data_IF_741965822136
#
_entry.id   IF_741965822136
#
_cell.length_a   1.000
_cell.length_b   1.000
_cell.length_c   1.000
_cell.angle_alpha   90.00
_cell.angle_beta   90.00
_cell.angle_gamma   90.00
#
_symmetry.space_group_name_H-M   'P 1'
#
loop_
_entity.id
_entity.type
_entity.pdbx_description
1 polymer ?
#
# COMPACT_ATOMS: atom_id res chain seq x y z
N UNK A 1 -38.84 62.80 -55.40
CA UNK A 1 -38.36 62.15 -56.83
C UNK A 1 -37.13 63.23 -57.45
N UNK A 2 -36.60 62.06 -58.33
CA UNK A 2 -35.36 62.87 -58.52
C UNK A 2 -34.54 63.45 -57.89
N UNK A 3 -33.11 63.26 -57.45
CA UNK A 3 -31.99 62.52 -58.69
C UNK A 3 -30.59 62.85 -57.59
N UNK A 4 -29.98 61.57 -57.25
CA UNK A 4 -29.14 60.73 -58.44
C UNK A 4 -27.92 61.02 -58.72
N UNK A 5 -26.37 60.31 -58.74
CA UNK A 5 -25.31 61.47 -58.71
C UNK A 5 -24.48 61.36 -59.82
N UNK A 6 -23.27 61.92 -59.98
CA UNK A 6 -22.38 60.72 -60.10
C UNK A 6 -20.47 61.55 -59.11
N UNK A 7 -19.62 60.68 -58.86
CA UNK A 7 -18.65 60.24 -59.75
C UNK A 7 -17.52 61.28 -59.94
N UNK A 8 -16.32 61.25 -59.69
CA UNK A 8 -15.58 59.75 -60.12
C UNK A 8 -14.07 60.15 -59.89
N UNK A 9 -12.86 59.14 -59.22
CA UNK A 9 -11.55 59.23 -58.91
C UNK A 9 -10.75 59.54 -59.84
N UNK A 10 -9.45 59.97 -59.21
CA UNK A 10 -7.75 59.88 -59.58
C UNK A 10 -6.81 60.73 -58.53
N UNK A 11 -6.29 60.12 -57.96
CA UNK A 11 -4.89 59.09 -58.28
C UNK A 11 -3.92 60.51 -58.16
N UNK A 12 -3.14 60.32 -57.68
CA UNK A 12 -1.05 60.03 -58.09
C UNK A 12 -0.44 60.69 -56.85
N UNK A 13 0.72 59.73 -56.85
CA UNK A 13 1.84 59.40 -56.80
C UNK A 13 2.52 60.18 -55.25
N UNK A 14 3.48 59.58 -54.61
CA UNK A 14 5.05 59.13 -54.29
C UNK A 14 6.18 59.87 -54.05
N UNK A 15 7.24 60.06 -53.15
CA UNK A 15 8.05 59.05 -53.13
C UNK A 15 8.22 59.17 -51.86
N UNK A 16 8.42 58.02 -50.82
CA UNK A 16 9.02 57.37 -49.62
C UNK A 16 9.79 55.97 -49.68
N UNK A 17 11.16 56.17 -48.94
CA UNK A 17 12.10 54.78 -49.90
C UNK A 17 11.46 53.49 -49.24
N UNK A 18 10.90 52.01 -50.19
CA UNK A 18 11.36 50.87 -49.75
C UNK A 18 13.08 50.74 -49.17
N UNK A 19 13.46 49.53 -48.56
CA UNK A 19 13.58 48.61 -48.34
C UNK A 19 14.71 47.91 -47.76
N UNK A 20 14.48 46.97 -46.41
CA UNK A 20 14.13 45.27 -46.89
C UNK A 20 14.38 44.41 -45.56
N UNK A 21 13.03 43.64 -45.37
CA UNK A 21 13.54 42.62 -44.64
C UNK A 21 13.09 42.34 -43.24
N UNK A 22 12.12 41.87 -42.87
CA UNK A 22 11.64 40.39 -43.08
C UNK A 22 10.15 40.01 -42.17
N UNK A 23 9.57 39.13 -43.23
CA UNK A 23 8.07 38.89 -42.74
C UNK A 23 7.67 37.91 -41.49
N UNK A 24 6.57 38.20 -40.99
CA UNK A 24 6.42 37.55 -40.04
C UNK A 24 5.61 35.77 -39.75
N UNK A 25 6.32 35.23 -39.35
CA UNK A 25 5.46 33.64 -39.23
C UNK A 25 4.33 34.06 -38.36
N UNK A 26 3.08 32.87 -38.67
CA UNK A 26 1.84 32.69 -38.26
C UNK A 26 2.66 31.88 -37.48
N UNK A 27 0.88 31.43 -37.05
CA UNK A 27 0.93 30.05 -35.48
C UNK A 27 1.22 28.69 -36.38
N UNK A 28 1.81 28.23 -35.36
CA UNK A 28 1.14 26.94 -34.75
C UNK A 28 2.10 26.71 -33.93
N UNK A 29 2.29 25.24 -33.16
CA UNK A 29 2.11 25.13 -31.74
C UNK A 29 3.20 24.87 -30.85
N UNK A 30 3.35 24.47 -29.16
CA UNK A 30 4.20 23.64 -28.76
C UNK A 30 4.71 24.34 -27.38
N UNK A 31 4.30 24.39 -26.56
CA UNK A 31 5.19 24.48 -25.15
C UNK A 31 4.76 23.45 -24.61
N UNK A 32 5.23 22.68 -23.90
CA UNK A 32 4.91 21.81 -22.80
C UNK A 32 5.12 22.02 -21.11
N UNK A 33 3.64 22.15 -20.49
CA UNK A 33 3.92 22.69 -19.15
C UNK A 33 4.92 22.19 -18.41
N UNK A 34 5.98 23.66 -18.17
CA UNK A 34 7.15 23.54 -17.07
C UNK A 34 6.65 21.85 -15.67
N UNK A 35 7.09 20.82 -15.22
CA UNK A 35 7.37 20.32 -14.52
C UNK A 35 7.64 21.31 -13.21
N UNK A 36 7.02 21.39 -12.23
CA UNK A 36 7.55 22.39 -10.91
C UNK A 36 8.42 21.88 -10.32
N UNK A 37 9.38 22.70 -9.92
CA UNK A 37 10.23 21.87 -8.71
C UNK A 37 9.63 22.19 -7.71
N UNK A 38 9.85 21.57 -6.94
CA UNK A 38 9.56 21.57 -5.13
C UNK A 38 10.25 22.01 -4.44
N UNK A 39 9.83 23.62 -3.83
CA UNK A 39 11.13 24.58 -2.99
C UNK A 39 10.62 24.59 -2.10
N UNK A 40 11.98 24.57 -1.11
CA UNK A 40 12.05 25.07 0.21
C UNK A 40 11.71 26.17 0.95
N UNK A 41 11.17 26.00 2.56
CA UNK A 41 11.00 27.05 3.41
C UNK A 41 12.51 27.26 4.12
N UNK A 42 12.12 28.68 4.40
CA UNK A 42 13.22 28.92 5.69
C UNK A 42 12.59 29.57 7.23
N UNK A 43 13.00 29.71 8.00
CA UNK A 43 12.43 29.70 9.45
C UNK A 43 13.22 29.43 10.53
N UNK A 44 13.15 29.95 11.61
CA UNK A 44 13.47 29.49 12.59
C UNK A 44 12.58 28.23 13.56
N UNK A 45 13.04 27.20 13.65
CA UNK A 45 12.92 26.11 14.63
C UNK A 45 12.75 26.42 15.72
N UNK A 46 11.61 26.07 16.59
CA UNK A 46 11.69 26.40 18.43
C UNK A 46 12.46 24.66 18.83
N UNK A 47 13.24 25.45 19.84
CA UNK A 47 13.94 24.51 20.74
C UNK A 47 13.36 23.82 21.54
N UNK A 48 13.40 22.09 21.27
CA UNK A 48 12.38 21.67 22.40
C UNK A 48 12.74 20.01 21.56
N UNK A 49 11.54 19.18 22.03
CA UNK A 49 11.72 17.91 21.79
C UNK A 49 10.91 17.72 20.01
N UNK A 50 10.82 18.69 19.49
CA UNK A 50 10.02 18.63 18.65
C UNK A 50 11.19 18.55 17.00
N UNK A 51 10.72 17.52 16.13
CA UNK A 51 11.32 16.96 14.91
C UNK A 51 11.27 17.40 13.90
N UNK A 52 11.73 18.28 13.22
CA UNK A 52 11.47 18.64 12.24
C UNK A 52 12.61 19.08 11.36
N UNK A 53 13.12 18.78 9.83
CA UNK A 53 11.58 17.88 9.18
C UNK A 53 12.72 17.65 7.45
N UNK A 54 12.53 16.51 6.76
CA UNK A 54 12.24 16.47 5.49
C UNK A 54 13.83 16.43 4.40
N UNK A 55 14.04 15.29 3.68
CA UNK A 55 13.90 15.02 2.64
C UNK A 55 14.46 13.83 1.92
N UNK A 56 14.43 13.42 0.27
CA UNK A 56 14.22 12.24 -0.47
C UNK A 56 13.93 12.80 -1.59
N UNK A 57 14.66 12.04 -2.95
CA UNK A 57 15.25 10.46 -2.94
C UNK A 57 16.37 10.13 -3.86
N UNK A 58 17.20 8.82 -3.12
CA UNK A 58 18.49 8.79 -3.22
C UNK A 58 19.22 8.89 -2.57
N UNK A 59 20.92 7.88 -2.67
CA UNK A 59 22.12 8.04 -2.12
C UNK A 59 22.08 8.50 -0.77
N UNK A 60 21.98 7.56 0.41
CA UNK A 60 22.40 7.25 1.56
C UNK A 60 21.83 8.19 2.62
N UNK A 61 20.93 8.61 2.53
CA UNK A 61 19.91 9.89 3.99
C UNK A 61 19.23 8.83 4.85
N UNK A 62 19.60 9.47 5.93
CA UNK A 62 18.56 8.31 7.24
C UNK A 62 17.44 8.86 7.42
N UNK A 63 16.40 8.02 7.86
CA UNK A 63 15.11 7.60 8.34
C UNK A 63 14.15 9.11 8.15
N UNK A 64 13.08 9.33 7.57
CA UNK A 64 12.19 10.22 7.57
C UNK A 64 11.37 10.40 9.68
N UNK A 65 11.61 12.10 9.89
CA UNK A 65 10.85 12.19 11.23
C UNK A 65 9.24 11.93 10.19
N UNK A 66 8.23 11.06 11.60
CA UNK A 66 6.89 11.19 11.16
C UNK A 66 6.61 12.87 11.80
N UNK A 67 5.20 13.47 10.30
CA UNK A 67 4.80 14.22 10.64
C UNK A 67 3.80 14.56 11.86
N UNK A 68 3.64 15.40 12.99
CA UNK A 68 2.74 15.23 13.96
C UNK A 68 1.24 16.31 13.80
N UNK A 69 0.13 15.91 13.31
CA UNK A 69 -0.89 16.64 12.85
C UNK A 69 -1.37 17.44 14.25
N UNK A 70 -0.90 18.79 14.32
CA UNK A 70 -0.81 19.75 15.28
C UNK A 70 -2.01 19.77 15.73
N UNK A 71 -2.89 20.44 16.48
CA UNK A 71 -3.68 20.99 17.49
C UNK A 71 -5.32 20.94 16.93
N UNK A 72 -5.75 19.83 17.25
CA UNK A 72 -7.36 20.01 16.86
C UNK A 72 -7.95 18.44 17.75
N UNK A 73 -9.59 18.04 17.75
CA UNK A 73 -10.25 16.72 17.18
C UNK A 73 -9.75 16.55 15.93
N UNK A 74 -9.08 15.14 15.70
CA UNK A 74 -9.73 14.95 14.27
C UNK A 74 -10.63 15.02 13.96
N UNK A 75 -10.93 15.38 12.26
CA UNK A 75 -11.76 15.03 11.35
C UNK A 75 -12.78 14.18 11.84
N UNK A 76 -13.93 14.13 11.51
CA UNK A 76 -15.10 13.05 11.87
C UNK A 76 -14.54 12.56 10.87
N UNK A 77 -14.98 10.87 10.74
CA UNK A 77 -15.09 9.69 9.27
C UNK A 77 -16.31 10.15 8.53
N UNK A 78 -15.54 10.26 7.70
CA UNK A 78 -16.58 10.70 6.16
C UNK A 78 -17.74 9.79 6.33
N UNK A 79 -18.91 10.60 5.89
CA UNK A 79 -20.35 9.89 5.65
C UNK A 79 -20.17 9.21 4.57
N UNK A 80 -21.12 8.11 3.48
CA UNK A 80 -20.73 7.98 2.50
C UNK A 80 -21.42 8.53 1.62
N UNK A 81 -21.83 9.40 1.88
CA UNK A 81 -22.40 10.63 0.73
C UNK A 81 -21.73 11.79 0.32
N UNK A 82 -20.39 11.96 1.16
CA UNK A 82 -18.99 13.07 0.54
C UNK A 82 -18.97 12.60 -0.71
N UNK A 83 -18.59 13.31 -1.21
CA UNK A 83 -18.01 13.79 -2.94
C UNK A 83 -16.58 13.17 -2.55
N UNK A 84 -15.72 12.48 -3.58
CA UNK A 84 -14.60 11.62 -3.92
C UNK A 84 -13.73 12.87 -3.55
N UNK A 85 -13.80 14.21 -4.47
CA UNK A 85 -13.01 15.38 -4.69
C UNK A 85 -12.70 15.92 -3.01
N UNK A 86 -14.17 15.63 -1.75
CA UNK A 86 -13.89 15.93 -0.50
C UNK A 86 -13.11 15.58 0.22
N UNK A 87 -12.81 14.11 -0.46
CA UNK A 87 -12.15 13.13 0.47
C UNK A 87 -10.73 13.07 0.79
N UNK A 88 -10.51 12.96 2.10
CA UNK A 88 -8.89 12.98 2.65
C UNK A 88 -8.40 11.12 2.51
N UNK A 89 -7.87 11.08 1.07
CA UNK A 89 -7.23 9.96 1.40
C UNK A 89 -5.94 9.32 2.47
N UNK A 90 -5.25 8.30 2.82
CA UNK A 90 -4.67 7.88 3.49
C UNK A 90 -3.81 6.49 2.91
N UNK A 91 -2.75 6.18 1.54
CA UNK A 91 -3.00 5.04 1.54
C UNK A 91 -1.66 4.46 2.16
N UNK A 92 -1.68 3.19 2.49
CA UNK A 92 -0.60 2.49 3.26
C UNK A 92 -0.15 1.25 2.91
N UNK A 93 1.14 0.80 3.21
CA UNK A 93 1.62 -0.49 3.27
C UNK A 93 2.79 -0.69 4.66
N UNK A 94 2.80 -1.81 4.73
CA UNK A 94 3.52 -2.58 5.54
C UNK A 94 4.50 -3.59 5.04
N UNK A 95 6.13 -3.27 5.75
CA UNK A 95 6.39 -4.72 5.01
C UNK A 95 6.86 -5.06 7.06
N UNK A 96 6.72 -6.64 6.99
CA UNK A 96 6.96 -7.72 7.80
C UNK A 96 7.91 -8.36 7.77
N UNK A 97 8.13 -9.20 9.24
CA UNK A 97 8.61 -10.41 8.95
C UNK A 97 8.73 -11.26 7.99
N UNK A 98 7.53 -12.01 7.52
CA UNK A 98 7.24 -12.75 6.85
C UNK A 98 6.90 -14.04 7.08
N UNK A 99 6.60 -13.76 8.17
CA UNK A 99 6.01 -15.41 8.88
C UNK A 99 4.78 -15.03 9.58
N UNK A 100 4.49 -16.32 9.97
CA UNK A 100 2.77 -15.88 11.05
C UNK A 100 3.52 -16.40 12.16
N UNK A 101 3.31 -15.49 13.63
CA UNK A 101 2.71 -14.31 13.34
C UNK A 101 3.17 -12.99 12.74
N UNK A 102 2.83 -12.68 11.77
CA UNK A 102 3.08 -11.38 11.01
C UNK A 102 3.53 -10.21 11.81
N UNK A 103 4.64 -9.96 12.30
CA UNK A 103 5.19 -8.38 12.81
C UNK A 103 5.29 -7.71 11.87
N UNK A 104 5.27 -6.24 11.85
CA UNK A 104 5.88 -4.76 11.40
C UNK A 104 7.28 -4.70 11.18
N UNK A 105 7.56 -4.20 10.11
CA UNK A 105 9.13 -4.20 10.14
C UNK A 105 9.50 -2.43 9.78
N UNK A 106 8.65 -1.72 8.79
CA UNK A 106 8.30 -0.71 7.72
C UNK A 106 7.03 -0.23 7.95
N UNK A 107 6.61 1.03 7.98
CA UNK A 107 5.07 1.61 7.47
C UNK A 107 5.17 2.59 6.87
N UNK A 108 4.93 2.54 5.68
CA UNK A 108 4.82 3.74 4.65
C UNK A 108 3.68 4.07 4.68
N UNK A 109 3.21 5.36 4.73
CA UNK A 109 2.15 5.80 4.26
C UNK A 109 1.96 6.94 3.62
N UNK A 110 1.23 7.53 3.01
CA UNK A 110 0.54 8.71 1.86
C UNK A 110 -0.52 9.38 1.86
N UNK A 111 -0.60 10.77 2.51
CA UNK A 111 -2.21 11.38 2.90
C UNK A 111 -2.17 12.39 1.81
N UNK A 112 -3.27 12.26 1.10
CA UNK A 112 -3.42 12.90 -0.23
C UNK A 112 -4.77 13.25 -0.21
N UNK A 113 -5.67 13.91 -1.33
CA UNK A 113 -6.35 14.15 -1.59
C UNK A 113 -6.66 13.79 -3.33
N UNK A 114 -7.84 13.84 -4.09
CA UNK A 114 -7.89 13.91 -5.97
C UNK A 114 -6.89 15.41 -6.13
N UNK A 115 -6.59 16.17 -5.66
CA UNK A 115 -5.95 17.32 -6.43
C UNK A 115 -4.52 17.22 -6.06
N UNK A 116 -4.02 16.91 -5.05
CA UNK A 116 -3.33 17.22 -4.35
C UNK A 116 -2.09 15.60 -3.31
N UNK A 117 -0.86 16.15 -3.30
CA UNK A 117 -0.34 14.76 -2.23
C UNK A 117 -0.41 16.31 -0.86
N UNK A 118 -0.43 15.60 0.14
CA UNK A 118 -0.49 16.37 1.87
C UNK A 118 0.48 16.67 2.27
N UNK A 119 1.11 15.04 2.51
CA UNK A 119 2.16 14.64 3.52
C UNK A 119 2.03 13.10 3.34
N UNK A 120 3.63 12.59 4.16
CA UNK A 120 4.43 11.38 3.91
C UNK A 120 4.40 10.95 4.95
N UNK A 121 3.93 9.49 5.58
CA UNK A 121 5.28 9.01 7.14
C UNK A 121 5.90 7.59 6.51
N UNK A 122 6.79 7.85 7.23
CA UNK A 122 7.49 6.44 6.60
C UNK A 122 8.45 6.26 8.10
N UNK A 123 8.09 4.92 8.52
CA UNK A 123 9.77 4.32 9.35
C UNK A 123 9.98 3.27 9.39
N UNK A 124 11.37 2.80 9.94
CA UNK A 124 11.45 1.35 10.14
C UNK A 124 10.76 1.03 11.50
N UNK A 125 10.69 -0.06 11.86
CA UNK A 125 9.72 -0.60 13.12
C UNK A 125 10.53 -1.68 14.08
N UNK A 126 11.00 -0.91 15.35
CA UNK A 126 12.39 -1.97 15.72
C UNK A 126 11.49 -3.18 16.13
N UNK A 127 11.76 -4.66 16.09
CA UNK A 127 11.51 -5.89 16.05
C UNK A 127 12.95 -6.55 16.37
N UNK A 128 12.64 -7.53 17.46
CA UNK A 128 13.53 -8.62 17.39
C UNK A 128 13.51 -10.40 16.83
N UNK A 129 12.05 -10.51 16.56
CA UNK A 129 11.55 -11.58 15.95
C UNK A 129 12.32 -11.48 14.16
N UNK A 130 12.64 -12.89 14.09
CA UNK A 130 13.63 -13.29 13.16
C UNK A 130 12.89 -12.83 11.60
N UNK A 131 13.30 -12.18 10.81
CA UNK A 131 12.81 -12.15 9.50
C UNK A 131 13.06 -13.01 9.04
N UNK A 132 12.26 -13.84 8.26
CA UNK A 132 12.09 -14.43 6.75
C UNK A 132 12.89 -14.01 5.99
N UNK A 133 13.96 -15.01 5.64
CA UNK A 133 14.91 -15.21 4.48
C UNK A 133 13.95 -14.30 2.99
N UNK A 134 13.02 -14.79 2.98
CA UNK A 134 12.05 -14.29 1.88
C UNK A 134 12.06 -13.12 1.86
N UNK A 135 11.15 -12.33 2.58
CA UNK A 135 10.70 -11.52 2.97
C UNK A 135 11.90 -10.44 2.86
N UNK A 136 13.16 -10.47 4.05
CA UNK A 136 14.53 -9.67 3.70
C UNK A 136 15.05 -9.96 2.45
N UNK A 137 14.56 -10.57 0.94
CA UNK A 137 15.07 -10.78 -0.16
C UNK A 137 14.15 -9.58 -0.94
N UNK A 138 13.11 -9.24 -0.24
CA UNK A 138 12.09 -8.47 -1.19
C UNK A 138 12.68 -7.04 -0.14
N UNK A 139 12.07 -6.72 0.27
CA UNK A 139 12.56 -5.29 1.49
C UNK A 139 13.48 -4.84 1.75
N UNK A 140 14.60 -6.08 1.94
CA UNK A 140 15.88 -5.24 2.11
C UNK A 140 16.41 -5.18 3.68
N UNK A 141 15.35 -5.24 4.65
CA UNK A 141 16.00 -5.11 5.73
C UNK A 141 16.32 -5.95 6.38
N UNK A 142 17.53 -5.89 7.07
CA UNK A 142 17.93 -6.38 8.19
C UNK A 142 17.79 -6.28 9.79
N UNK A 143 17.93 -7.08 11.05
CA UNK A 143 17.64 -6.95 12.09
C UNK A 143 18.42 -6.22 12.70
N UNK A 144 19.56 -5.54 12.23
CA UNK A 144 20.46 -4.62 12.20
C UNK A 144 20.11 -2.77 12.26
N UNK A 145 18.83 -2.98 11.24
CA UNK A 145 18.30 -1.46 10.79
C UNK A 145 17.35 -1.35 12.12
N UNK A 146 16.38 -2.29 12.56
CA UNK A 146 15.65 -2.47 13.44
C UNK A 146 16.11 -2.03 14.82
N UNK A 147 17.37 -2.21 14.90
CA UNK A 147 17.51 -2.19 16.65
C UNK A 147 17.60 -1.22 16.80
N UNK A 148 17.95 0.42 16.04
CA UNK A 148 17.51 1.25 16.59
C UNK A 148 16.45 2.09 16.25
N UNK A 149 15.16 1.66 15.81
CA UNK A 149 14.06 2.59 15.69
C UNK A 149 12.82 2.38 16.59
N UNK A 150 12.50 2.99 16.09
CA UNK A 150 10.82 3.27 17.36
C UNK A 150 9.85 1.23 17.51
N UNK A 151 9.69 1.41 18.12
CA UNK A 151 8.45 0.66 18.84
C UNK A 151 7.05 0.34 18.15
N UNK A 152 7.08 -0.49 17.66
CA UNK A 152 5.35 -0.64 16.95
C UNK A 152 4.32 0.07 17.55
N UNK A 153 3.80 0.24 18.94
CA UNK A 153 2.80 1.04 19.08
C UNK A 153 2.78 2.22 19.30
N UNK A 154 3.71 3.34 19.44
CA UNK A 154 4.09 4.30 19.33
C UNK A 154 4.17 4.98 17.86
N UNK A 155 4.81 4.24 17.33
CA UNK A 155 4.43 4.54 15.59
C UNK A 155 2.94 4.47 15.37
N UNK A 156 2.49 3.48 15.15
CA UNK A 156 1.14 2.76 14.82
C UNK A 156 -0.21 3.97 15.87
N UNK A 157 0.02 4.05 16.90
CA UNK A 157 -0.81 5.34 17.62
C UNK A 157 -0.22 6.69 17.03
N UNK A 158 1.05 7.23 16.44
CA UNK A 158 0.66 8.34 15.68
C UNK A 158 0.32 7.99 14.43
N UNK A 159 0.48 7.06 13.45
CA UNK A 159 -0.42 6.73 12.44
C UNK A 159 -1.34 6.53 12.74
N UNK A 160 -2.45 6.13 13.53
CA UNK A 160 -3.72 6.13 14.03
C UNK A 160 -4.13 8.02 13.99
N UNK A 161 -3.31 8.87 14.41
CA UNK A 161 -3.54 10.05 14.44
C UNK A 161 -3.81 10.72 13.31
N UNK A 162 -2.15 10.25 12.33
CA UNK A 162 -2.32 10.97 11.04
C UNK A 162 -3.47 10.25 9.96
N UNK A 163 -3.90 9.28 10.20
CA UNK A 163 -4.89 8.84 9.26
C UNK A 163 -6.09 8.82 10.05
N UNK A 164 -6.31 9.79 10.69
CA UNK A 164 -7.68 10.14 11.24
C UNK A 164 -8.42 11.06 9.93
N UNK A 165 -9.90 10.76 10.67
CA UNK A 165 -10.99 11.23 9.27
C UNK A 165 -10.63 11.21 7.88
N UNK A 166 -9.75 10.38 7.93
CA UNK A 166 -9.74 9.76 6.37
C UNK A 166 -10.05 8.79 5.79
N UNK A 167 -9.95 8.38 4.38
CA UNK A 167 -10.06 7.08 4.06
C UNK A 167 -9.01 5.94 3.70
N UNK A 168 -8.68 5.35 4.34
CA UNK A 168 -7.92 4.05 4.13
C UNK A 168 -8.11 3.53 2.72
N UNK A 169 -6.88 3.60 2.13
CA UNK A 169 -6.49 2.82 0.87
C UNK A 169 -4.88 1.88 1.05
N UNK A 170 -5.52 0.70 0.74
CA UNK A 170 -4.33 -0.49 0.58
C UNK A 170 -4.14 -0.91 -0.96
N UNK A 171 -3.52 -1.93 -1.07
CA UNK A 171 -3.11 -2.70 -1.92
C UNK A 171 -3.08 -4.07 -1.70
N UNK A 172 -3.81 -4.64 -0.43
CA UNK A 172 -3.45 -5.83 -0.15
C UNK A 172 -4.77 -6.98 0.27
N UNK A 173 -4.57 -8.04 -0.20
CA UNK A 173 -5.44 -9.21 0.40
C UNK A 173 -5.62 -9.28 0.90
N UNK A 174 -7.25 -9.33 1.67
CA UNK A 174 -7.92 -9.18 2.36
C UNK A 174 -7.43 -7.87 3.66
N UNK A 175 -7.42 -6.89 3.12
CA UNK A 175 -7.07 -5.96 4.32
C UNK A 175 -5.47 -6.24 5.23
N UNK A 176 -4.68 -6.76 4.83
CA UNK A 176 -3.68 -7.25 5.57
C UNK A 176 -2.87 -5.91 6.40
N UNK A 177 -3.00 -4.99 5.80
CA UNK A 177 -1.71 -3.83 6.41
C UNK A 177 -3.16 -3.12 7.67
N UNK A 178 -4.07 -3.06 7.17
CA UNK A 178 -5.49 -2.42 8.48
C UNK A 178 -5.11 -3.05 9.40
N UNK A 179 -5.32 -4.55 9.40
CA UNK A 179 -5.75 -5.63 10.00
C UNK A 179 -4.53 -5.97 10.91
N UNK A 180 -3.12 -5.83 10.26
CA UNK A 180 -1.84 -5.93 11.19
C UNK A 180 -1.84 -4.60 11.99
N UNK A 181 -2.20 -3.90 11.98
CA UNK A 181 -1.82 -2.38 12.65
C UNK A 181 -3.21 -2.69 13.64
N UNK A 182 -4.18 -2.68 13.16
CA UNK A 182 -5.60 -3.14 14.43
C UNK A 182 -4.93 -4.31 15.22
N UNK A 183 -4.33 -5.07 14.78
CA UNK A 183 -3.99 -6.15 15.76
C UNK A 183 -2.85 -5.99 16.61
N UNK A 184 -2.07 -5.21 15.86
CA UNK A 184 -0.59 -4.68 16.53
C UNK A 184 -1.21 -3.41 18.02
N UNK A 185 -2.34 -2.90 17.62
CA UNK A 185 -2.83 -1.42 18.47
C UNK A 185 -4.06 -2.33 19.64
N UNK A 186 -4.14 -3.50 19.10
CA UNK A 186 -5.33 -4.19 19.77
C UNK A 186 -6.75 -3.63 19.90
N UNK A 187 -6.80 -2.96 19.28
CA UNK A 187 -8.32 -2.42 18.32
C UNK A 187 -8.40 -1.89 17.27
N UNK A 188 -9.78 -1.81 16.80
CA UNK A 188 -9.89 -1.46 15.00
C UNK A 188 -9.24 0.05 14.90
N UNK A 189 -8.62 0.55 13.86
CA UNK A 189 -8.71 2.00 13.00
C UNK A 189 -10.03 2.47 13.13
N UNK A 190 -10.40 3.41 13.20
CA UNK A 190 -11.42 4.61 13.38
C UNK A 190 -11.64 5.11 11.49
N UNK A 191 -11.62 4.19 10.89
CA UNK A 191 -11.57 4.51 9.25
C UNK A 191 -12.16 3.95 8.96
N UNK A 192 -12.90 4.02 7.75
CA UNK A 192 -13.23 2.74 6.70
C UNK A 192 -11.78 3.05 5.46
N UNK A 193 -12.20 1.79 4.53
CA UNK A 193 -10.88 1.01 3.82
C UNK A 193 -11.37 0.75 2.20
N UNK A 194 -10.60 0.88 1.58
CA UNK A 194 -10.75 0.80 -0.20
C UNK A 194 -9.72 -0.02 -0.32
N UNK A 195 -9.77 -1.58 -1.02
CA UNK A 195 -8.72 -1.97 -1.57
C UNK A 195 -8.77 -1.64 -2.96
N UNK A 196 -8.00 -1.25 -3.56
CA UNK A 196 -7.57 -1.00 -4.69
C UNK A 196 -7.25 -2.15 -5.73
N UNK A 197 -7.05 -3.46 -5.19
CA UNK A 197 -6.90 -4.72 -5.64
C UNK A 197 -8.35 -5.46 -6.33
N UNK A 198 -9.53 -4.88 -6.02
CA UNK A 198 -11.29 -5.02 -5.85
C UNK A 198 -11.64 -3.94 -6.87
N UNK A 199 -11.32 -2.63 -6.24
CA UNK A 199 -11.71 -1.74 -7.83
C UNK A 199 -11.10 -2.18 -8.94
N UNK A 200 -9.54 -2.78 -9.32
CA UNK A 200 -9.23 -3.31 -9.71
C UNK A 200 -10.08 -4.18 -10.64
N UNK A 201 -10.19 -5.42 -9.92
CA UNK A 201 -10.82 -6.73 -10.38
C UNK A 201 -12.61 -5.73 -10.51
N UNK A 202 -13.07 -4.97 -10.16
CA UNK A 202 -15.08 -4.70 -10.68
C UNK A 202 -14.00 -4.22 -12.28
N UNK A 203 -13.45 -3.42 -12.69
CA UNK A 203 -12.85 -2.55 -13.42
C UNK A 203 -12.33 -3.38 -14.98
N UNK A 204 -11.53 -4.53 -14.21
CA UNK A 204 -11.62 -5.36 -15.41
C UNK A 204 -12.24 -6.85 -15.56
N UNK A 205 -13.29 -6.81 -15.02
CA UNK A 205 -13.89 -7.94 -14.47
C UNK A 205 -13.28 -9.72 -14.57
N UNK A 206 -12.49 -9.02 -13.31
CA UNK A 206 -10.98 -10.42 -12.95
C UNK A 206 -12.40 -11.20 -12.09
N UNK A 207 -12.13 -12.85 -11.90
CA UNK A 207 -12.28 -13.42 -10.76
C UNK A 207 -11.92 -13.45 -9.58
N UNK A 208 -10.35 -13.35 -10.15
CA UNK A 208 -9.35 -12.95 -8.52
C UNK A 208 -8.30 -11.39 -8.94
N UNK A 209 -8.18 -11.00 -7.76
CA UNK A 209 -7.65 -9.72 -7.53
C UNK A 209 -6.02 -9.71 -8.18
N UNK A 210 -5.37 -8.61 -8.54
CA UNK A 210 -3.94 -8.78 -8.71
C UNK A 210 -2.81 -7.89 -7.91
N UNK A 211 -1.61 -8.16 -7.99
CA UNK A 211 -0.88 -7.47 -7.61
C UNK A 211 -0.93 -6.13 -7.88
N UNK A 212 0.19 -5.45 -7.09
CA UNK A 212 0.23 -3.90 -7.34
C UNK A 212 1.34 -3.26 -8.56
N UNK A 213 2.55 -4.62 -8.47
CA UNK A 213 3.29 -4.11 -9.90
C UNK A 213 2.85 -4.70 -11.03
N UNK A 214 1.67 -5.77 -11.08
CA UNK A 214 0.45 -5.81 -12.55
C UNK A 214 -0.47 -4.61 -12.38
N UNK A 215 -1.19 -4.19 -11.16
CA UNK A 215 -1.99 -2.89 -11.27
C UNK A 215 -1.20 -1.72 -11.74
N UNK A 216 0.14 -1.25 -11.33
CA UNK A 216 1.18 -0.46 -11.67
C UNK A 216 1.42 -0.34 -13.13
N UNK A 217 1.23 -1.24 -13.78
CA UNK A 217 1.64 -1.61 -15.81
C UNK A 217 0.41 -1.73 -15.92
N UNK A 218 -0.64 -1.73 -15.85
CA UNK A 218 -2.13 -1.94 -16.13
C UNK A 218 -2.00 -0.50 -16.45
N UNK A 219 -2.25 0.26 -15.50
CA UNK A 219 -2.68 1.86 -15.63
C UNK A 219 -1.56 3.07 -15.76
N UNK A 220 -0.29 2.41 -16.35
CA UNK A 220 0.68 3.70 -16.79
C UNK A 220 1.23 4.09 -15.33
N UNK A 221 1.12 3.88 -14.18
CA UNK A 221 1.52 4.00 -13.04
C UNK A 221 3.08 3.83 -12.89
N UNK A 222 4.20 4.33 -12.36
CA UNK A 222 5.53 4.72 -12.13
C UNK A 222 5.82 4.31 -10.89
N UNK A 223 5.77 2.62 -10.77
CA UNK A 223 6.33 2.22 -9.45
C UNK A 223 8.00 1.87 -9.33
N UNK A 224 8.48 2.80 -8.43
CA UNK A 224 9.90 3.27 -8.42
C UNK A 224 10.58 2.35 -7.98
N UNK A 225 10.56 1.41 -6.64
CA UNK A 225 11.05 0.65 -5.73
C UNK A 225 10.05 -0.29 -5.15
N UNK A 226 9.36 -1.18 -5.87
CA UNK A 226 8.61 -2.21 -5.15
C UNK A 226 9.16 -3.25 -3.98
N UNK A 227 8.52 -3.13 -2.72
CA UNK A 227 8.81 -3.73 -1.44
C UNK A 227 9.75 -2.78 -0.56
N UNK A 228 8.61 -1.81 -0.44
CA UNK A 228 9.51 -0.68 0.38
C UNK A 228 7.94 0.58 0.43
N UNK A 229 7.92 0.01 1.91
CA UNK A 229 6.49 0.29 2.26
C UNK A 229 5.82 2.47 1.51
N UNK A 230 6.63 2.99 1.90
CA UNK A 230 6.41 4.50 1.53
C UNK A 230 6.21 4.36 -0.11
N UNK A 231 7.14 3.90 -1.07
CA UNK A 231 6.99 3.47 -2.78
C UNK A 231 5.64 2.57 -2.80
N UNK A 232 5.48 1.70 -2.48
CA UNK A 232 4.11 1.05 -2.81
C UNK A 232 3.00 1.69 -1.67
N UNK A 233 3.19 2.22 -1.25
CA UNK A 233 1.68 3.11 -0.36
C UNK A 233 1.69 4.35 -1.68
N UNK A 234 3.18 5.30 -2.21
CA UNK A 234 2.97 6.30 -3.14
C UNK A 234 2.42 5.55 -4.46
N UNK A 235 2.32 4.46 -4.82
CA UNK A 235 2.07 3.29 -6.08
C UNK A 235 0.62 3.59 -5.81
N UNK A 236 -0.07 2.78 -4.80
CA UNK A 236 -1.19 2.37 -4.52
C UNK A 236 -1.94 3.52 -4.32
N UNK A 237 -1.63 5.15 -3.96
CA UNK A 237 -2.24 5.96 -4.13
C UNK A 237 -2.32 6.67 -5.42
N UNK A 238 -1.31 6.85 -6.32
CA UNK A 238 -1.56 6.79 -7.29
C UNK A 238 -2.37 5.67 -8.85
N UNK A 239 -2.45 4.72 -8.56
CA UNK A 239 -3.22 3.82 -8.96
C UNK A 239 -5.01 3.73 -8.30
N UNK A 240 -5.49 4.54 -6.66
CA UNK A 240 -6.30 4.31 -6.50
C UNK A 240 -7.14 6.13 -7.70
N UNK A 241 -6.25 7.35 -7.61
CA UNK A 241 -6.80 8.14 -8.85
C UNK A 241 -7.03 7.64 -9.85
N UNK A 242 -6.24 7.01 -11.01
CA UNK A 242 -5.87 6.45 -11.89
C UNK A 242 -7.08 4.83 -12.55
N UNK A 243 -7.44 4.86 -10.91
CA UNK A 243 -9.13 4.02 -11.47
C UNK A 243 -10.02 4.39 -11.05
N UNK A 244 -9.98 5.67 -10.07
CA UNK A 244 -11.68 6.48 -10.27
C UNK A 244 -11.83 7.41 -11.73
N UNK A 245 -10.47 7.79 -11.93
CA UNK A 245 -10.86 8.03 -13.55
C UNK A 245 -11.27 7.39 -14.74
N UNK A 246 -10.76 5.91 -14.66
CA UNK A 246 -11.51 5.01 -15.12
C UNK A 246 -12.91 4.53 -14.86
N UNK A 247 -13.43 4.75 -13.75
CA UNK A 247 -14.21 3.93 -13.15
C UNK A 247 -15.48 4.93 -13.09
N UNK A 248 -15.19 6.41 -12.95
CA UNK A 248 -16.17 7.24 -13.02
C UNK A 248 -17.73 7.14 -13.81
N UNK A 249 -17.00 7.06 -14.91
CA UNK A 249 -17.68 7.29 -16.42
C UNK A 249 -18.69 5.82 -16.38
N UNK A 250 -17.78 4.43 -15.81
CA UNK A 250 -18.53 3.04 -16.25
C UNK A 250 -19.46 2.67 -15.00
N UNK A 251 -19.24 2.83 -13.53
CA UNK A 251 -19.65 2.30 -12.24
C UNK A 251 -20.38 3.89 -11.65
N UNK A 252 -20.27 5.08 -11.89
CA UNK A 252 -20.88 6.40 -11.45
C UNK A 252 -20.14 6.63 -10.24
N UNK A 253 -18.71 5.85 -9.97
CA UNK A 253 -18.01 6.41 -8.81
C UNK A 253 -17.54 7.72 -8.41
N UNK A 254 -18.41 8.47 -8.14
CA UNK A 254 -18.80 9.80 -7.45
C UNK A 254 -18.21 10.04 -5.98
N UNK A 255 -19.24 8.97 -4.87
CA UNK A 255 -19.19 9.06 -3.61
C UNK A 255 -18.33 8.33 -2.71
N UNK A 256 -17.99 8.51 -1.71
CA UNK A 256 -17.17 7.44 -0.53
C UNK A 256 -18.37 5.98 -0.56
N UNK A 257 -19.54 6.41 -0.39
CA UNK A 257 -20.29 5.09 -0.80
C UNK A 257 -20.58 4.26 -2.03
N UNK A 258 -19.76 4.56 -2.91
CA UNK A 258 -19.80 3.99 -4.45
C UNK A 258 -18.70 3.42 -4.46
N UNK A 259 -17.09 3.93 -4.05
CA UNK A 259 -16.16 3.40 -3.42
C UNK A 259 -16.34 1.95 -2.38
N UNK A 260 -16.89 2.49 -1.64
CA UNK A 260 -17.33 1.25 -0.68
C UNK A 260 -17.90 -0.05 -1.07
N UNK A 261 -18.68 0.40 -1.61
CA UNK A 261 -19.83 -0.94 -2.06
C UNK A 261 -18.86 -1.65 -3.17
N UNK A 262 -17.97 -1.16 -3.87
CA UNK A 262 -17.30 -1.84 -4.85
C UNK A 262 -15.75 -2.09 -4.46
N UNK A 263 -15.13 -1.30 -3.86
CA UNK A 263 -13.61 -1.51 -3.61
C UNK A 263 -13.50 -2.19 -1.87
N UNK A 264 -14.58 -2.13 -1.08
CA UNK A 264 -14.53 -2.42 0.57
C UNK A 264 -14.13 -3.81 0.17
N UNK A 265 -12.45 -4.01 1.40
CA UNK A 265 -12.13 -5.39 1.49
C UNK A 265 -13.16 -6.64 2.41
N UNK A 266 -13.71 -7.74 2.51
CA UNK A 266 -14.30 -8.33 2.89
C UNK A 266 -14.07 -8.15 4.45
N UNK A 267 -15.21 -8.86 5.09
CA UNK A 267 -14.77 -8.47 6.82
C UNK A 267 -13.89 -10.11 7.28
N UNK A 268 -13.46 -9.58 7.99
CA UNK A 268 -12.51 -9.97 8.50
C UNK A 268 -12.98 -11.55 9.09
N UNK A 269 -12.27 -12.85 8.36
CA UNK A 269 -12.87 -14.43 8.48
C UNK A 269 -12.26 -14.81 10.16
N UNK A 270 -13.05 -14.23 11.14
CA UNK A 270 -13.46 -14.82 12.38
C UNK A 270 -13.08 -15.75 12.25
N UNK A 271 -12.43 -16.54 12.78
CA UNK A 271 -12.09 -18.23 13.23
C UNK A 271 -13.07 -18.35 14.86
N UNK A 272 -14.13 -19.14 14.17
CA UNK A 272 -14.52 -19.37 15.58
C UNK A 272 -14.07 -20.20 16.19
N UNK A 273 -13.43 -19.91 17.69
CA UNK A 273 -12.90 -20.27 18.63
C UNK A 273 -13.97 -20.68 19.28
N UNK A 274 -14.05 -22.33 18.99
CA UNK A 274 -15.63 -23.08 19.73
C UNK A 274 -14.92 -23.05 21.28
N UNK A 275 -15.70 -22.05 22.67
CA UNK A 275 -15.41 -22.11 23.42
C UNK A 275 -15.79 -23.31 24.09
N UNK A 276 -15.31 -24.68 23.74
CA UNK A 276 -15.53 -25.87 24.67
C UNK A 276 -15.79 -26.01 25.91
N UNK A 277 -16.97 -26.27 26.36
CA UNK A 277 -17.87 -26.09 28.15
C UNK A 277 -16.29 -26.06 28.77
N UNK A 278 -16.09 -25.21 29.36
CA UNK A 278 -15.13 -24.53 30.68
C UNK A 278 -15.67 -26.62 31.31
N UNK A 279 -14.68 -26.88 31.92
CA UNK A 279 -14.92 -28.25 32.93
C UNK A 279 -15.54 -27.72 34.04
N UNK A 280 -16.26 -28.42 34.59
CA UNK A 280 -17.31 -27.98 36.04
C UNK A 280 -16.27 -28.17 37.05
N UNK A 281 -16.07 -27.68 38.21
CA UNK A 281 -15.05 -28.15 38.86
C UNK A 281 -16.29 -29.20 39.91
N UNK A 282 -15.99 -30.34 39.49
CA UNK A 282 -16.87 -31.12 40.34
C UNK A 282 -16.76 -30.72 42.00
N UNK A 283 -17.25 -31.09 42.81
CA UNK A 283 -17.19 -30.56 43.93
C UNK A 283 -17.14 -32.11 45.10
N UNK A 284 -16.81 -32.51 45.53
CA UNK A 284 -16.48 -33.47 46.61
C UNK A 284 -17.87 -33.68 47.09
N UNK A 285 -18.20 -34.87 47.42
CA UNK A 285 -19.62 -35.33 47.74
C UNK A 285 -19.56 -37.32 48.06
N UNK A 286 -19.19 -37.17 49.41
CA UNK A 286 -19.67 -38.78 50.20
C UNK A 286 -20.83 -39.49 49.42
N UNK A 287 -20.44 -40.68 49.50
CA UNK A 287 -21.83 -41.39 49.37
C UNK A 287 -21.64 -42.76 49.03
N UNK A 288 -20.82 -43.72 49.13
CA UNK A 288 -21.47 -45.15 49.42
C UNK A 288 -22.26 -46.38 48.35
N UNK A 289 -22.03 -47.49 47.96
CA UNK A 289 -21.97 -48.37 47.08
C UNK A 289 -23.33 -48.34 46.14
N UNK A 290 -23.31 -49.67 45.07
CA UNK A 290 -23.42 -51.09 45.09
C UNK A 290 -22.90 -51.28 43.79
N UNK A 291 -22.05 -52.53 43.69
CA UNK A 291 -22.07 -52.99 42.27
C UNK A 291 -23.34 -54.01 41.45
N UNK A 292 -22.90 -54.29 40.31
CA UNK A 292 -23.29 -55.45 39.91
C UNK A 292 -22.13 -54.76 38.09
N UNK A 293 -21.60 -56.61 37.61
CA UNK A 293 -20.63 -56.70 36.60
C UNK A 293 -21.29 -57.38 34.94
N UNK A 294 -20.29 -56.68 34.06
CA UNK A 294 -20.05 -57.04 32.66
C UNK A 294 -18.92 -57.05 31.80
N UNK A 295 -19.01 -57.98 31.27
CA UNK A 295 -17.58 -58.11 30.39
C UNK A 295 -17.64 -59.02 29.05
N UNK A 296 -17.13 -59.19 27.74
CA UNK A 296 -16.74 -58.16 27.12
C UNK A 296 -17.74 -57.57 25.95
N UNK A 297 -16.61 -58.41 24.03
CA UNK A 297 -15.63 -58.54 24.24
C UNK A 297 -14.96 -57.26 23.09
N UNK A 298 -13.07 -57.75 23.45
CA UNK A 298 -12.38 -56.33 22.60
C UNK A 298 -12.71 -56.95 21.12
N UNK A 299 -12.39 -56.15 20.37
CA UNK A 299 -12.24 -55.92 18.89
C UNK A 299 -10.39 -56.08 18.21
N UNK A 300 -9.89 -56.88 17.61
CA UNK A 300 -8.31 -56.43 17.43
C UNK A 300 -8.01 -55.46 16.48
N UNK A 301 -6.82 -54.82 16.86
CA UNK A 301 -6.32 -54.30 15.68
C UNK A 301 -5.55 -54.86 14.74
N UNK A 302 -5.73 -54.62 13.59
CA UNK A 302 -5.44 -54.84 12.68
C UNK A 302 -3.68 -54.66 11.77
N UNK A 303 -2.51 -54.99 11.81
CA UNK A 303 -1.58 -54.37 11.15
C UNK A 303 -1.87 -55.03 9.92
N UNK A 304 -1.82 -54.31 8.33
CA UNK A 304 -1.32 -55.22 7.79
C UNK A 304 -0.13 -53.82 6.93
N UNK A 305 0.94 -53.89 6.45
CA UNK A 305 2.32 -54.96 6.13
C UNK A 305 2.39 -55.63 4.71
N UNK A 306 2.70 -54.51 4.22
CA UNK A 306 3.08 -55.22 3.08
C UNK A 306 3.98 -54.35 1.99
N UNK A 307 5.62 -54.88 2.46
CA UNK A 307 6.80 -54.86 1.21
C UNK A 307 6.87 -55.13 0.00
N UNK A 308 7.39 -54.14 -0.86
CA UNK A 308 8.07 -54.39 -1.80
C UNK A 308 9.04 -53.99 -1.96
N UNK A 309 10.40 -54.09 -1.49
CA UNK A 309 11.64 -54.17 -2.73
C UNK A 309 11.79 -53.78 -3.92
N UNK A 310 12.95 -52.89 -3.94
CA UNK A 310 13.99 -52.27 -5.16
C UNK A 310 14.73 -53.93 -5.97
N UNK A 311 15.00 -53.59 -6.59
CA UNK A 311 16.17 -54.29 -6.91
C UNK A 311 17.73 -53.83 -7.25
N UNK A 312 18.12 -53.88 -6.71
CA UNK A 312 19.74 -53.04 -6.83
C UNK A 312 20.62 -53.62 -8.13
N UNK A 313 21.23 -53.00 -8.89
CA UNK A 313 22.30 -53.10 -10.13
C UNK A 313 23.25 -51.98 -9.78
N UNK A 314 24.29 -51.96 -8.87
CA UNK A 314 25.71 -52.08 -9.64
C UNK A 314 26.37 -51.19 -10.34
N UNK A 315 27.73 -50.57 -10.42
CA UNK A 315 28.64 -50.14 -11.25
C UNK A 315 29.44 -49.00 -11.33
N UNK A 316 30.61 -49.10 -10.03
CA UNK A 316 31.64 -48.21 -10.91
C UNK A 316 32.07 -46.78 -9.96
N UNK A 317 32.58 -46.84 -9.14
CA UNK A 317 33.30 -45.83 -9.12
C UNK A 317 34.64 -45.85 -9.29
N UNK A 318 35.64 -44.87 -9.64
CA UNK A 318 36.75 -44.74 -9.15
C UNK A 318 37.10 -43.51 -9.61
N UNK A 319 38.02 -42.89 -8.21
CA UNK A 319 38.62 -41.19 -7.59
C UNK A 319 39.44 -40.76 -9.14
N UNK A 320 39.76 -39.91 -9.01
CA UNK A 320 40.48 -38.93 -9.98
C UNK A 320 40.70 -37.81 -9.21
N UNK A 321 41.26 -37.10 -8.23
CA UNK A 321 41.60 -35.73 -7.54
C UNK A 321 43.25 -35.78 -8.36
N UNK A 322 43.60 -34.40 -8.36
CA UNK A 322 44.95 -34.15 -8.78
C UNK A 322 45.30 -33.58 -10.12
N UNK A 323 45.74 -33.00 -10.49
CA UNK A 323 46.92 -31.46 -10.80
C UNK A 323 46.66 -30.23 -10.74
N UNK A 324 48.17 -29.33 -10.43
CA UNK A 324 48.31 -28.58 -10.19
C UNK A 324 48.95 -27.16 -10.89
N UNK A 325 48.75 -26.12 -10.23
CA UNK A 325 49.14 -25.00 -10.61
C UNK A 325 49.76 -24.63 -12.17
N UNK A 326 49.99 -23.40 -12.64
CA UNK A 326 50.99 -22.74 -13.09
C UNK A 326 51.36 -22.51 -12.35
N UNK A 327 52.97 -21.52 -12.43
CA UNK A 327 53.98 -20.76 -11.78
C UNK A 327 53.87 -19.63 -12.79
N UNK A 328 53.54 -18.17 -12.26
CA UNK A 328 54.42 -17.04 -12.27
C UNK A 328 54.45 -15.95 -11.49
#
# INVERSE_FOLDING_TARGET
MRQSEPGSAAISSADAPLETGTAPPSDRPGTSPRRHRYGRRRGLIPAGDAFVSRLGPASGEPFAALDDVEGGPPPPRPTPDVPIEALRFVAIDCETTGQTPHRLVELGAIAFSVDRHICSMETLVHNNDRINPFARRLHLISSSLLAGAPRAEPVLRRFARFAAGSVLVEHSADAFDTRLISRTLGQPLDADSIDTSRLAAKLWDLRDTIGLERLCAELGVTHRRPHHALADAEATASCLLALLDRGRERFGWNTLGDLLRDGQPPPPRLAVVSVGPRPSVAADGDGSRQAEADQPPRRRRRRSGRRRRRPDAEGGAPTGEGDAEPED
#
